data_IF_458885013360
#
_entry.id   IF_458885013360
#
_cell.length_a   1.000
_cell.length_b   1.000
_cell.length_c   1.000
_cell.angle_alpha   90.00
_cell.angle_beta   90.00
_cell.angle_gamma   90.00
#
_symmetry.space_group_name_H-M   'P 1'
#
loop_
_entity.id
_entity.type
_entity.pdbx_description
1 polymer ?
#
# COMPACT_ATOMS: atom_id res chain seq x y z
N UNK A 1 11.05 -18.51 25.82
CA UNK A 1 10.27 -17.64 24.77
C UNK A 1 11.21 -16.43 24.39
N UNK A 2 11.50 -15.68 23.48
CA UNK A 2 11.19 -14.12 23.12
C UNK A 2 11.27 -13.48 21.93
N UNK A 3 11.66 -12.34 21.34
CA UNK A 3 11.39 -12.08 20.03
C UNK A 3 11.43 -12.50 19.01
N UNK A 4 11.01 -12.54 17.68
CA UNK A 4 11.45 -12.75 16.26
C UNK A 4 11.38 -11.15 15.04
N UNK A 5 12.45 -11.33 14.42
CA UNK A 5 12.09 -10.66 13.49
C UNK A 5 11.40 -11.02 12.58
N UNK A 6 10.56 -10.26 11.62
CA UNK A 6 9.72 -11.11 10.58
C UNK A 6 9.75 -9.91 9.40
N UNK A 7 10.66 -9.97 8.86
CA UNK A 7 11.61 -9.20 7.32
C UNK A 7 11.94 -10.09 6.34
N UNK A 8 11.59 -9.74 5.37
CA UNK A 8 12.13 -10.45 4.35
C UNK A 8 12.75 -10.00 3.28
N UNK A 9 12.49 -8.54 3.49
CA UNK A 9 13.42 -7.70 1.74
C UNK A 9 13.46 -6.34 2.73
N UNK A 10 15.03 -6.05 2.57
CA UNK A 10 15.33 -5.01 2.76
C UNK A 10 15.77 -3.87 1.28
N UNK A 11 15.56 -3.14 1.38
CA UNK A 11 15.69 -1.63 -0.20
C UNK A 11 15.68 -0.54 0.86
N UNK A 12 16.07 0.12 -0.24
CA UNK A 12 16.49 1.82 0.06
C UNK A 12 15.56 2.82 -0.73
N UNK A 13 15.23 3.49 -0.65
CA UNK A 13 14.15 4.53 -1.05
C UNK A 13 14.48 4.57 -2.79
N UNK A 14 15.59 4.80 -3.03
CA UNK A 14 16.16 4.45 -4.63
C UNK A 14 15.60 3.09 -5.14
N UNK A 15 16.03 2.02 -4.41
CA UNK A 15 15.77 0.59 -5.24
C UNK A 15 14.09 0.55 -5.24
N UNK A 16 13.46 1.45 -4.28
CA UNK A 16 11.82 1.37 -4.29
C UNK A 16 11.28 1.88 -5.31
N UNK A 17 11.79 3.44 -5.56
CA UNK A 17 11.38 4.04 -6.96
C UNK A 17 11.79 3.79 -7.71
N UNK A 18 13.25 2.92 -8.05
CA UNK A 18 13.22 2.90 -9.47
C UNK A 18 12.30 1.43 -9.98
N UNK A 19 12.31 0.58 -8.87
CA UNK A 19 11.19 -0.64 -9.02
C UNK A 19 9.85 -0.19 -9.48
N UNK A 20 9.56 0.97 -8.81
CA UNK A 20 7.82 1.50 -8.96
C UNK A 20 8.10 2.19 -10.03
N UNK A 21 8.86 2.62 -11.13
CA UNK A 21 8.76 3.47 -12.21
C UNK A 21 9.59 2.12 -13.45
N UNK A 22 9.55 1.01 -12.98
CA UNK A 22 10.07 -0.20 -14.01
C UNK A 22 8.62 -0.98 -13.77
N UNK A 23 7.65 -1.10 -12.87
CA UNK A 23 6.56 -1.96 -12.78
C UNK A 23 5.17 -1.14 -13.39
N UNK A 24 5.85 -0.03 -12.48
CA UNK A 24 4.20 0.77 -12.16
C UNK A 24 4.61 2.43 -13.07
N UNK A 25 5.17 2.41 -14.40
CA UNK A 25 5.51 3.94 -14.91
C UNK A 25 4.32 5.16 -15.26
N UNK A 26 2.75 4.22 -14.30
CA UNK A 26 1.85 5.66 -14.54
C UNK A 26 1.93 6.49 -13.04
N UNK A 27 2.80 6.18 -12.53
CA UNK A 27 2.60 6.63 -11.27
C UNK A 27 4.55 7.83 -11.05
N UNK A 28 5.10 7.83 -12.09
CA UNK A 28 6.06 8.45 -12.19
C UNK A 28 6.91 9.17 -10.65
N UNK A 29 7.65 8.00 -9.88
CA UNK A 29 8.04 8.41 -8.66
C UNK A 29 9.46 9.04 -8.93
N UNK A 30 10.04 10.26 -8.20
CA UNK A 30 10.88 10.79 -8.23
C UNK A 30 12.07 9.94 -8.25
N UNK A 31 13.53 10.21 -8.82
CA UNK A 31 14.29 9.28 -8.57
C UNK A 31 15.03 9.50 -7.68
N UNK A 32 15.16 11.04 -7.58
CA UNK A 32 16.15 11.86 -6.36
C UNK A 32 14.86 12.28 -5.18
N UNK A 33 15.60 12.10 -4.36
CA UNK A 33 14.93 12.45 -2.71
C UNK A 33 15.94 13.62 -2.08
N UNK A 34 15.59 14.82 -2.15
CA UNK A 34 16.06 15.79 -0.84
C UNK A 34 16.46 15.03 0.11
N UNK A 35 17.98 16.05 0.34
CA UNK A 35 18.57 15.39 1.73
C UNK A 35 18.71 13.82 1.64
N UNK A 36 18.56 12.96 0.66
CA UNK A 36 19.24 12.00 0.10
C UNK A 36 20.13 11.37 -0.49
N UNK A 37 21.42 10.93 -0.19
CA UNK A 37 22.61 10.37 -1.11
C UNK A 37 22.22 9.34 -2.00
N UNK A 38 22.49 9.50 -3.07
CA UNK A 38 22.26 8.77 -4.42
C UNK A 38 22.70 7.39 -3.56
N UNK A 39 23.89 6.74 -2.86
CA UNK A 39 24.17 5.82 -2.47
C UNK A 39 24.38 5.38 -1.08
N UNK A 40 22.94 5.05 -0.56
CA UNK A 40 22.90 4.95 1.06
C UNK A 40 22.96 3.23 0.90
N UNK A 41 23.66 2.96 1.88
CA UNK A 41 23.69 1.74 2.58
C UNK A 41 22.55 1.28 2.94
N UNK A 42 22.06 0.09 2.33
CA UNK A 42 20.95 -1.23 2.62
C UNK A 42 20.88 -1.28 4.00
N UNK A 43 20.07 -1.04 5.28
CA UNK A 43 19.56 -1.45 6.20
C UNK A 43 19.42 -2.71 6.62
N UNK A 44 19.82 -3.91 6.92
CA UNK A 44 18.71 -5.11 6.95
C UNK A 44 18.93 -5.36 8.25
N UNK A 45 17.39 -6.62 8.16
CA UNK A 45 16.89 -6.49 9.41
C UNK A 45 16.65 -8.61 9.71
N UNK A 46 17.82 -8.88 10.02
CA UNK A 46 17.85 -10.19 10.40
C UNK A 46 16.63 -11.30 10.87
N UNK A 47 16.01 -12.01 10.19
CA UNK A 47 14.88 -12.99 10.15
C UNK A 47 15.40 -14.58 10.05
N UNK A 48 16.82 -14.74 10.64
CA UNK A 48 17.48 -15.94 10.68
C UNK A 48 17.03 -16.54 11.69
N UNK A 49 16.63 -16.06 13.31
CA UNK A 49 15.48 -17.21 13.97
C UNK A 49 14.59 -17.05 13.96
N UNK A 50 13.65 -16.70 12.77
CA UNK A 50 12.17 -17.20 12.09
C UNK A 50 12.31 -18.24 11.13
N UNK A 51 13.60 -17.91 10.33
CA UNK A 51 13.55 -18.91 9.02
C UNK A 51 14.44 -20.51 9.59
N UNK A 52 15.55 -20.12 10.74
CA UNK A 52 15.70 -21.25 11.64
C UNK A 52 14.54 -22.10 12.32
N UNK A 53 13.31 -21.86 12.56
CA UNK A 53 12.72 -22.70 13.16
C UNK A 53 11.76 -23.66 11.73
N UNK A 54 12.07 -23.17 10.43
CA UNK A 54 11.41 -23.62 9.51
C UNK A 54 10.25 -22.69 8.73
N UNK A 55 10.20 -21.85 9.24
CA UNK A 55 9.31 -20.47 8.16
C UNK A 55 9.83 -19.93 7.36
N UNK A 56 9.13 -19.78 6.28
CA UNK A 56 9.24 -19.40 4.62
C UNK A 56 8.51 -18.27 4.48
N UNK A 57 9.19 -17.20 3.79
CA UNK A 57 8.64 -16.29 3.34
C UNK A 57 8.32 -17.01 1.90
N UNK A 58 7.18 -16.62 1.43
CA UNK A 58 6.16 -16.69 0.50
C UNK A 58 6.27 -15.59 -1.10
N UNK A 59 6.44 -14.45 -0.32
CA UNK A 59 6.21 -13.51 -1.16
C UNK A 59 7.68 -12.25 -1.38
N UNK A 60 7.64 -12.22 -2.80
CA UNK A 60 8.49 -11.16 -3.09
C UNK A 60 8.33 -9.71 -2.55
N UNK A 61 8.83 -8.59 -2.85
CA UNK A 61 9.09 -6.85 -2.62
C UNK A 61 7.92 -6.36 -3.78
N UNK A 62 8.06 -7.38 -4.88
CA UNK A 62 6.81 -6.56 -6.00
C UNK A 62 5.61 -7.37 -5.65
N UNK A 63 5.76 -8.42 -5.90
CA UNK A 63 4.23 -8.87 -5.51
C UNK A 63 3.38 -8.17 -3.86
N UNK A 64 4.19 -8.18 -2.89
CA UNK A 64 3.98 -6.94 -1.68
C UNK A 64 3.32 -5.47 -2.69
N UNK A 65 4.04 -5.09 -3.24
CA UNK A 65 3.62 -3.66 -3.74
C UNK A 65 2.63 -3.82 -4.69
N UNK A 66 2.39 -4.87 -5.71
CA UNK A 66 1.29 -5.06 -6.41
C UNK A 66 0.37 -5.55 -6.55
N UNK A 67 0.35 -6.05 -4.82
CA UNK A 67 -0.95 -6.21 -4.22
C UNK A 67 -1.45 -4.55 -3.74
N UNK A 68 -0.38 -3.94 -2.68
CA UNK A 68 -1.14 -2.67 -2.44
C UNK A 68 -1.69 -1.69 -3.12
N UNK A 69 -0.98 -1.63 -4.27
CA UNK A 69 -1.14 -0.97 -4.95
C UNK A 69 -2.76 -1.36 -6.20
N UNK A 70 -2.81 -2.37 -6.41
CA UNK A 70 -4.23 -2.96 -7.08
C UNK A 70 -5.03 -3.09 -6.04
N UNK A 71 -4.97 -2.99 -4.76
CA UNK A 71 -6.16 -3.07 -3.58
C UNK A 71 -6.38 -1.66 -3.55
N UNK A 72 -5.55 -0.33 -3.56
CA UNK A 72 -5.48 0.83 -3.76
C UNK A 72 -6.47 1.45 -4.90
N UNK A 73 -5.72 0.58 -5.84
CA UNK A 73 -6.77 1.03 -7.61
C UNK A 73 -8.20 0.94 -7.26
N UNK A 74 -8.82 -0.26 -6.98
CA UNK A 74 -10.32 -0.65 -6.52
C UNK A 74 -10.55 -0.40 -5.72
N UNK A 75 -9.82 -0.06 -4.30
CA UNK A 75 -10.78 1.06 -3.18
C UNK A 75 -11.18 2.54 -3.83
N UNK A 76 -10.55 3.21 -4.94
CA UNK A 76 -10.24 4.64 -5.05
C UNK A 76 -9.40 5.27 -4.29
N UNK A 77 -8.55 4.51 -3.50
CA UNK A 77 -7.43 5.10 -2.55
C UNK A 77 -6.13 5.80 -3.27
N UNK A 78 -6.20 5.53 -4.31
CA UNK A 78 -5.09 5.45 -5.16
C UNK A 78 -5.44 5.55 -6.91
N UNK A 79 -5.51 6.56 -7.77
CA UNK A 79 -5.52 6.66 -9.02
C UNK A 79 -4.60 5.97 -9.86
N UNK A 80 -5.58 5.67 -11.01
CA UNK A 80 -4.84 5.15 -11.96
C UNK A 80 -3.92 5.33 -12.36
N UNK A 81 -3.73 6.74 -12.47
CA UNK A 81 -2.31 7.37 -13.02
C UNK A 81 -2.04 8.51 -12.21
N UNK A 82 -0.60 9.20 -12.26
CA UNK A 82 -0.05 10.95 -11.89
C UNK A 82 -0.37 11.90 -13.17
N UNK A 83 -0.28 11.23 -14.18
CA UNK A 83 -0.47 11.88 -15.30
C UNK A 83 -1.02 13.32 -15.24
N UNK A 84 -2.19 13.30 -14.85
CA UNK A 84 -3.44 14.01 -14.58
C UNK A 84 -3.40 15.14 -14.12
N UNK A 85 -2.32 15.67 -12.74
CA UNK A 85 -2.84 16.07 -11.66
C UNK A 85 -1.60 17.25 -11.51
N UNK A 86 -1.29 18.09 -12.57
CA UNK A 86 -0.43 19.18 -12.77
C UNK A 86 -1.24 20.72 -12.14
N UNK A 87 -2.62 20.12 -11.87
CA UNK A 87 -2.93 21.41 -11.14
C UNK A 87 -3.54 20.99 -9.95
N UNK A 88 -2.79 21.91 -8.84
CA UNK A 88 -3.87 22.29 -7.74
C UNK A 88 -4.05 20.78 -6.42
N UNK A 89 -2.34 20.73 -5.63
CA UNK A 89 -2.68 20.18 -4.01
C UNK A 89 -2.30 21.20 -3.66
N UNK A 90 -3.78 22.12 -3.29
CA UNK A 90 -3.77 22.31 -1.79
C UNK A 90 -4.90 21.63 -0.67
N UNK A 91 -3.80 21.34 -0.27
CA UNK A 91 -3.86 20.57 1.06
C UNK A 91 -5.19 21.03 2.10
N UNK A 92 -6.25 20.65 2.26
CA UNK A 92 -7.20 21.30 3.21
C UNK A 92 -6.51 21.44 4.55
N UNK A 93 -6.35 22.50 4.95
CA UNK A 93 -5.95 22.47 6.51
C UNK A 93 -7.47 22.19 7.20
N UNK A 94 -7.20 21.49 8.37
CA UNK A 94 -8.34 20.74 9.35
C UNK A 94 -8.48 22.35 9.49
N UNK A 95 -9.43 22.73 9.52
CA UNK A 95 -10.59 23.85 10.16
C UNK A 95 -12.16 23.30 10.49
N UNK A 96 -12.60 23.57 11.44
CA UNK A 96 -14.04 22.69 11.87
C UNK A 96 -15.23 23.17 11.18
N UNK A 97 -16.10 22.15 11.18
CA UNK A 97 -17.46 22.76 10.47
C UNK A 97 -18.16 23.74 11.13
N UNK A 98 -18.97 24.01 9.80
CA UNK A 98 -20.15 25.16 10.11
C UNK A 98 -21.02 24.87 8.62
N UNK A 99 -22.34 24.88 9.03
CA UNK A 99 -23.14 24.45 8.58
C UNK A 99 -24.01 25.69 7.16
N UNK A 100 -24.08 24.25 6.44
CA UNK A 100 -25.17 24.28 5.36
C UNK A 100 -24.72 24.25 3.77
N UNK A 101 -24.94 22.64 3.31
CA UNK A 101 -24.82 22.98 1.96
C UNK A 101 -26.00 21.20 1.51
N UNK A 102 -27.02 21.32 2.54
CA UNK A 102 -27.67 20.01 1.83
C UNK A 102 -28.18 20.31 0.22
N UNK A 103 -27.91 20.01 -0.67
CA UNK A 103 -28.79 19.78 -1.92
C UNK A 103 -27.77 19.63 -3.24
N UNK A 104 -26.61 18.68 -2.94
CA UNK A 104 -25.99 18.16 -4.51
C UNK A 104 -25.20 17.04 -4.11
N UNK A 105 -25.50 15.73 -3.80
CA UNK A 105 -25.24 14.83 -3.41
C UNK A 105 -26.44 13.52 -3.42
N UNK A 106 -27.25 14.19 -4.58
CA UNK A 106 -28.77 12.81 -4.91
C UNK A 106 -28.54 12.16 -6.31
N UNK A 107 -27.47 12.77 -7.10
CA UNK A 107 -27.86 12.40 -8.36
C UNK A 107 -26.52 11.92 -8.95
N UNK A 108 -26.31 10.60 -8.35
CA UNK A 108 -25.45 9.14 -9.27
C UNK A 108 -25.95 8.19 -8.32
N UNK A 109 -26.42 7.57 -8.79
CA UNK A 109 -27.19 5.88 -8.20
C UNK A 109 -25.81 5.31 -7.54
N UNK A 110 -26.56 4.59 -6.66
CA UNK A 110 -27.45 3.85 -6.45
C UNK A 110 -28.44 2.59 -7.19
N UNK A 111 -27.50 1.51 -7.53
CA UNK A 111 -27.79 0.20 -7.17
C UNK A 111 -27.06 -0.77 -5.98
N UNK A 112 -27.81 -0.87 -5.13
CA UNK A 112 -28.13 -2.32 -4.81
C UNK A 112 -27.12 -2.94 -4.94
N UNK A 113 -26.44 -3.54 -3.95
CA UNK A 113 -27.16 -4.54 -2.52
C UNK A 113 -26.27 -4.77 -1.24
N UNK A 114 -26.71 -4.47 -0.33
CA UNK A 114 -25.54 -4.62 0.98
C UNK A 114 -25.84 -5.94 1.27
N UNK A 115 -24.79 -6.45 1.89
CA UNK A 115 -25.32 -7.86 3.11
C UNK A 115 -24.87 -9.37 2.28
N UNK A 116 -23.51 -9.73 2.85
CA UNK A 116 -23.24 -10.50 3.85
C UNK A 116 -21.79 -10.99 4.28
N UNK A 117 -21.77 -10.44 5.65
CA UNK A 117 -20.50 -11.08 6.44
C UNK A 117 -20.72 -12.16 7.04
N UNK A 118 -20.01 -13.10 6.35
CA UNK A 118 -19.84 -14.56 7.26
C UNK A 118 -18.54 -14.77 7.90
N UNK A 119 -18.66 -15.47 8.78
CA UNK A 119 -17.78 -15.90 9.99
C UNK A 119 -16.56 -16.35 9.65
N UNK A 120 -15.41 -16.31 10.06
CA UNK A 120 -14.00 -17.27 10.48
C UNK A 120 -14.94 -18.53 11.20
N UNK A 121 -14.08 -19.44 10.20
CA UNK A 121 -13.37 -21.01 11.06
C UNK A 121 -15.06 -22.24 11.39
N UNK A 122 -14.69 -22.98 11.00
CA UNK A 122 -15.07 -24.49 11.73
C UNK A 122 -13.55 -25.64 11.28
N UNK A 123 -12.81 -25.47 12.00
CA UNK A 123 -12.11 -26.72 12.11
C UNK A 123 -12.49 -28.79 11.40
N UNK A 124 -12.25 -28.72 10.57
CA UNK A 124 -11.93 -30.50 10.21
C UNK A 124 -10.74 -31.32 11.02
N UNK A 125 -11.10 -31.96 11.91
CA UNK A 125 -10.42 -33.57 12.58
C UNK A 125 -10.84 -34.26 11.35
N UNK A 126 -9.69 -35.71 11.30
CA UNK A 126 -10.22 -36.88 10.90
C UNK A 126 -9.37 -37.15 9.28
N UNK A 127 -8.42 -37.89 9.73
CA UNK A 127 -7.76 -38.98 10.23
C UNK A 127 -6.10 -39.61 10.13
#
# INVERSE_FOLDING_TARGET
>A
EGRYICSSHDATIHQLAKMINEKWPEYQVPAKFEGIDDEIPTVSFSSKKLTGMGFKFKYDLEEMFGGAIQSCKERGLLPYSTNETKEGLNSPQVAKPDTGEEEKLQIIHKVGNPHLLAPLAKGVVGE
#
